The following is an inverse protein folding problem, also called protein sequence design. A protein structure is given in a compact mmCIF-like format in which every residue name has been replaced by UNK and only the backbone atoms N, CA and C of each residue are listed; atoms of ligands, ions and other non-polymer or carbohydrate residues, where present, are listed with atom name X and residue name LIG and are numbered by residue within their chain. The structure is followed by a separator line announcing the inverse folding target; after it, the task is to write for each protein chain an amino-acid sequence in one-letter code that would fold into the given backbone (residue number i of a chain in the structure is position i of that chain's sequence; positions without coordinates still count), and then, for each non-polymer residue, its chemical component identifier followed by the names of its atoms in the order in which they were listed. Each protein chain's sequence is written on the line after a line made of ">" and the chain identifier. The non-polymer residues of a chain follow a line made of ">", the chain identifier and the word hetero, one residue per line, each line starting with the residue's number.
data_IF_553345647193
#
_entry.id   IF_553345647193
#
_cell.length_a   1.000
_cell.length_b   1.000
_cell.length_c   1.000
_cell.angle_alpha   90.00
_cell.angle_beta   90.00
_cell.angle_gamma   90.00
#
_symmetry.space_group_name_H-M   'P 1'
#
loop_
_entity.id
_entity.type
_entity.pdbx_description
1 polymer ?
#
# COMPACT_ATOMS: atom_id res chain seq x y z
N UNK A 1 22.26 -28.33 57.10
CA UNK A 1 21.56 -29.80 56.84
C UNK A 1 20.23 -29.43 55.82
N UNK A 2 20.23 -28.32 55.34
CA UNK A 2 19.06 -28.60 54.35
C UNK A 2 19.79 -28.87 52.81
N UNK A 3 21.10 -28.36 52.66
CA UNK A 3 21.74 -28.85 51.36
C UNK A 3 21.63 -30.09 51.53
N UNK A 4 21.73 -30.51 51.93
CA UNK A 4 22.12 -32.59 52.21
C UNK A 4 21.03 -32.95 52.45
N UNK A 5 19.69 -32.04 52.65
CA UNK A 5 18.68 -32.90 52.10
C UNK A 5 17.87 -32.58 50.67
N UNK A 6 19.26 -31.90 49.55
CA UNK A 6 18.86 -31.94 47.67
C UNK A 6 18.02 -30.57 47.72
N UNK A 7 17.60 -29.38 48.59
CA UNK A 7 16.61 -28.28 48.35
C UNK A 7 17.96 -27.62 47.63
N UNK A 8 17.52 -26.97 46.16
CA UNK A 8 18.26 -26.25 45.61
C UNK A 8 18.24 -24.66 46.36
N UNK A 9 19.68 -23.94 46.17
CA UNK A 9 19.75 -22.82 45.90
C UNK A 9 20.20 -22.11 44.91
N UNK A 10 19.17 -20.99 44.27
CA UNK A 10 18.72 -20.46 43.25
C UNK A 10 20.11 -19.35 43.24
N UNK A 11 21.24 -18.78 42.44
CA UNK A 11 21.72 -17.91 42.50
C UNK A 11 22.25 -17.42 43.73
N UNK A 12 23.60 -16.34 43.19
CA UNK A 12 25.13 -16.18 44.34
C UNK A 12 24.35 -15.53 45.55
N UNK A 13 22.89 -15.64 45.72
CA UNK A 13 23.01 -15.29 47.42
C UNK A 13 23.65 -15.71 48.64
N UNK A 14 23.72 -14.82 49.33
CA UNK A 14 24.59 -15.27 50.84
C UNK A 14 23.35 -15.79 52.26
N UNK A 15 22.77 -16.95 52.17
CA UNK A 15 22.21 -17.39 53.22
C UNK A 15 22.79 -17.69 54.53
N UNK A 16 22.15 -17.13 55.27
CA UNK A 16 22.58 -17.58 56.85
C UNK A 16 22.21 -18.69 57.44
N UNK A 17 22.78 -18.67 58.86
CA UNK A 17 22.57 -19.76 59.51
C UNK A 17 21.28 -20.72 59.38
N UNK A 18 20.16 -19.85 59.42
CA UNK A 18 18.86 -20.83 59.55
C UNK A 18 17.98 -20.12 58.16
N UNK A 19 17.75 -21.59 57.46
CA UNK A 19 16.70 -20.98 56.56
C UNK A 19 15.54 -21.70 56.02
N UNK A 20 14.64 -20.86 55.67
CA UNK A 20 13.68 -21.78 55.35
C UNK A 20 13.50 -22.97 53.87
N UNK A 21 12.93 -24.02 53.78
CA UNK A 21 12.67 -24.92 52.95
C UNK A 21 11.29 -24.48 52.63
N UNK A 22 11.23 -24.94 51.38
CA UNK A 22 10.13 -24.86 50.62
C UNK A 22 9.82 -25.95 50.00
N UNK A 23 8.78 -27.24 49.96
CA UNK A 23 8.94 -28.18 48.83
C UNK A 23 7.71 -28.03 48.02
N UNK A 24 7.63 -28.63 46.82
CA UNK A 24 6.28 -28.98 45.88
C UNK A 24 7.19 -30.34 45.82
N UNK A 25 6.40 -31.28 46.41
CA UNK A 25 6.46 -32.94 46.63
C UNK A 25 7.00 -33.29 44.97
N UNK A 26 7.89 -34.33 44.95
CA UNK A 26 8.19 -34.83 43.57
C UNK A 26 8.53 -33.52 42.76
N UNK A 27 9.14 -33.09 42.82
CA UNK A 27 9.20 -31.46 42.11
C UNK A 27 10.16 -30.88 42.54
N UNK A 28 10.03 -29.89 43.15
CA UNK A 28 11.22 -29.08 43.61
C UNK A 28 11.69 -28.74 45.09
N UNK A 29 12.45 -28.83 45.53
CA UNK A 29 13.08 -27.81 46.80
C UNK A 29 13.66 -27.51 46.60
N UNK A 30 13.28 -26.04 47.50
CA UNK A 30 14.04 -25.00 47.23
C UNK A 30 14.42 -23.66 48.84
N UNK A 31 15.45 -22.91 48.92
CA UNK A 31 15.03 -21.80 49.74
C UNK A 31 14.11 -20.46 49.15
N UNK A 32 12.93 -20.44 50.39
CA UNK A 32 12.22 -19.72 49.82
C UNK A 32 11.51 -18.95 51.28
N UNK A 33 11.55 -17.34 51.41
CA UNK A 33 11.27 -17.08 52.38
C UNK A 33 9.86 -16.13 51.79
N UNK A 34 9.26 -16.36 51.00
CA UNK A 34 8.06 -15.74 50.37
C UNK A 34 7.10 -16.32 50.73
N UNK A 35 5.66 -16.12 50.76
CA UNK A 35 4.56 -16.37 51.10
C UNK A 35 4.33 -17.98 49.52
N UNK A 36 3.34 -18.76 50.74
CA UNK A 36 3.52 -19.65 49.47
C UNK A 36 2.05 -20.15 49.92
N UNK A 37 1.12 -21.13 48.70
CA UNK A 37 0.07 -21.68 48.91
C UNK A 37 0.14 -23.13 49.42
N UNK A 38 -1.22 -24.07 50.17
CA UNK A 38 -0.89 -25.12 51.00
C UNK A 38 -0.67 -26.03 50.16
N UNK A 39 -1.19 -26.22 48.82
CA UNK A 39 -0.99 -27.19 47.66
C UNK A 39 -1.17 -26.11 46.22
N UNK A 40 -0.50 -27.14 45.58
CA UNK A 40 -0.35 -26.60 43.95
C UNK A 40 -1.76 -26.45 43.06
N UNK A 41 -2.80 -26.91 43.78
CA UNK A 41 -3.96 -26.41 43.12
C UNK A 41 -4.91 -25.00 43.80
N UNK A 42 -4.04 -24.99 44.36
CA UNK A 42 -4.41 -23.28 44.55
C UNK A 42 -4.15 -21.99 43.89
N UNK A 43 -3.05 -22.73 42.90
CA UNK A 43 -2.47 -21.52 42.14
C UNK A 43 -3.28 -21.35 40.75
N UNK A 44 -4.23 -22.85 40.66
CA UNK A 44 -5.30 -22.50 39.34
C UNK A 44 -4.83 -22.46 38.00
N UNK A 45 -5.02 -21.98 36.88
CA UNK A 45 -4.38 -21.90 35.94
C UNK A 45 -2.96 -20.74 35.21
N UNK A 46 -2.40 -21.84 34.96
CA UNK A 46 -1.49 -21.12 34.70
C UNK A 46 -1.47 -20.58 32.95
N UNK A 47 -0.36 -19.46 32.79
CA UNK A 47 -0.80 -19.08 31.43
C UNK A 47 0.67 -18.41 30.95
N UNK A 48 1.64 -19.28 30.32
CA UNK A 48 2.86 -18.39 29.59
C UNK A 48 2.13 -17.53 28.40
N UNK A 49 2.52 -16.33 29.18
CA UNK A 49 2.22 -14.59 28.48
C UNK A 49 3.17 -14.89 27.00
N UNK A 50 4.63 -14.95 27.36
CA UNK A 50 5.66 -14.30 26.39
C UNK A 50 6.90 -15.51 26.90
N UNK A 51 8.13 -15.71 25.98
CA UNK A 51 8.78 -16.31 26.44
C UNK A 51 10.25 -15.61 25.05
N UNK A 52 11.32 -15.11 25.67
CA UNK A 52 12.57 -14.24 25.01
C UNK A 52 13.43 -14.45 25.56
N UNK A 53 14.58 -14.38 24.46
CA UNK A 53 16.20 -14.62 24.54
C UNK A 53 16.43 -13.18 25.26
N UNK A 54 17.32 -13.33 26.47
CA UNK A 54 17.90 -12.61 27.04
C UNK A 54 19.58 -12.93 27.39
N UNK A 55 20.34 -13.21 26.02
CA UNK A 55 21.84 -14.07 26.05
C UNK A 55 22.23 -15.46 25.68
N UNK A 56 23.09 -15.67 25.85
CA UNK A 56 23.82 -16.83 25.19
C UNK A 56 22.99 -17.72 26.43
N UNK A 57 22.51 -19.16 26.32
CA UNK A 57 21.80 -19.67 26.85
C UNK A 57 20.80 -19.43 28.33
N UNK A 58 20.20 -18.38 27.71
CA UNK A 58 19.29 -18.07 28.92
C UNK A 58 18.13 -17.42 28.41
N UNK A 59 17.10 -17.91 28.93
CA UNK A 59 15.52 -17.69 28.32
C UNK A 59 14.56 -16.72 29.35
N UNK A 60 14.06 -15.51 28.84
CA UNK A 60 13.01 -15.05 29.87
C UNK A 60 11.54 -15.71 29.74
N UNK A 61 10.88 -16.18 30.50
CA UNK A 61 9.51 -16.34 30.61
C UNK A 61 8.33 -15.69 31.39
N UNK A 62 7.40 -14.76 30.44
CA UNK A 62 6.33 -14.27 31.37
C UNK A 62 5.29 -15.19 31.44
N UNK A 63 4.73 -14.88 32.79
CA UNK A 63 3.66 -15.94 32.68
C UNK A 63 2.78 -15.20 33.91
N UNK A 64 1.58 -15.61 34.11
CA UNK A 64 0.62 -15.22 34.98
C UNK A 64 -0.34 -16.75 35.39
N UNK A 65 -0.74 -16.66 36.57
CA UNK A 65 -1.41 -17.64 37.44
C UNK A 65 -2.79 -17.48 37.94
N UNK A 66 -3.46 -18.27 38.42
CA UNK A 66 -4.79 -18.27 38.94
C UNK A 66 -6.09 -17.40 38.36
N UNK A 67 -6.65 -16.34 39.17
CA UNK A 67 -7.84 -15.49 38.43
C UNK A 67 -7.63 -14.77 37.08
N UNK A 68 -6.24 -13.99 37.06
CA UNK A 68 -5.38 -12.96 36.20
C UNK A 68 -5.32 -13.91 34.90
N UNK A 69 -4.92 -15.16 35.06
CA UNK A 69 -4.67 -16.23 33.85
C UNK A 69 -5.98 -16.60 32.97
N UNK A 70 -6.93 -16.75 34.07
CA UNK A 70 -8.60 -16.84 33.57
C UNK A 70 -9.42 -15.73 32.97
N UNK A 71 -9.09 -15.03 33.33
CA UNK A 71 -9.64 -13.25 32.97
C UNK A 71 -8.98 -13.22 31.52
N UNK A 72 -7.76 -13.54 31.04
CA UNK A 72 -6.75 -12.84 30.30
C UNK A 72 -7.48 -14.10 28.89
N UNK A 73 -7.16 -15.25 29.53
CA UNK A 73 -8.19 -16.27 28.96
C UNK A 73 -9.38 -16.20 27.83
N UNK A 74 -10.49 -15.60 28.79
CA UNK A 74 -11.80 -15.54 28.62
C UNK A 74 -11.54 -14.38 27.56
N UNK A 75 -11.04 -13.16 27.72
CA UNK A 75 -10.79 -12.25 27.46
C UNK A 75 -10.33 -12.70 25.69
N UNK A 76 -9.57 -13.30 25.28
CA UNK A 76 -9.12 -14.01 24.15
C UNK A 76 -10.40 -14.87 23.41
N UNK A 77 -10.70 -15.74 24.34
CA UNK A 77 -12.43 -16.43 23.78
C UNK A 77 -13.18 -15.37 23.05
N UNK A 78 -13.46 -14.29 24.23
CA UNK A 78 -14.82 -13.38 23.85
C UNK A 78 -14.13 -12.03 22.59
N UNK A 79 -12.99 -11.87 22.41
CA UNK A 79 -12.41 -11.19 20.81
C UNK A 79 -12.51 -12.33 20.05
N UNK A 80 -12.40 -13.68 20.08
CA UNK A 80 -12.42 -14.79 18.88
C UNK A 80 -14.47 -14.57 18.76
N UNK A 81 -14.85 -15.08 19.29
CA UNK A 81 -16.33 -14.93 19.39
C UNK A 81 -16.98 -13.28 18.79
N UNK A 82 -16.50 -12.52 19.13
CA UNK A 82 -16.92 -10.90 18.47
C UNK A 82 -16.62 -11.14 16.88
N UNK A 83 -15.13 -11.42 16.41
CA UNK A 83 -14.98 -11.73 15.41
C UNK A 83 -16.11 -13.28 14.33
N UNK A 84 -16.01 -14.05 15.02
CA UNK A 84 -17.45 -14.85 14.81
C UNK A 84 -18.28 -14.08 14.22
N UNK A 85 -19.15 -13.66 15.23
CA UNK A 85 -20.24 -12.80 14.86
C UNK A 85 -19.99 -11.79 13.94
N UNK A 86 -19.32 -10.74 13.75
CA UNK A 86 -19.21 -9.64 12.95
C UNK A 86 -18.86 -10.76 11.27
N UNK A 87 -18.40 -11.31 11.41
CA UNK A 87 -18.47 -12.57 9.58
C UNK A 87 -18.90 -13.42 10.10
N UNK A 88 -20.46 -13.35 11.02
CA UNK A 88 -21.25 -14.20 10.87
C UNK A 88 -20.44 -16.25 10.70
N UNK A 89 -19.90 -16.36 11.19
CA UNK A 89 -19.47 -17.55 10.84
C UNK A 89 -18.93 -18.31 12.38
N UNK A 90 -18.35 -19.29 12.09
CA UNK A 90 -18.16 -20.44 13.34
C UNK A 90 -16.29 -19.63 13.59
N UNK A 91 -15.75 -20.10 15.09
CA UNK A 91 -14.35 -19.69 15.37
C UNK A 91 -13.86 -20.14 14.61
N UNK A 92 -13.99 -21.73 14.35
CA UNK A 92 -12.75 -22.42 13.51
C UNK A 92 -12.76 -21.73 12.44
N UNK A 93 -13.92 -21.02 11.61
CA UNK A 93 -13.72 -20.80 10.27
C UNK A 93 -13.29 -19.43 10.16
N UNK A 94 -12.81 -18.70 11.08
CA UNK A 94 -12.78 -17.25 11.10
C UNK A 94 -11.41 -17.35 9.98
N UNK A 95 -10.55 -17.95 10.26
CA UNK A 95 -9.02 -17.87 9.44
C UNK A 95 -9.35 -18.20 7.90
N UNK A 96 -10.31 -19.19 7.55
CA UNK A 96 -10.33 -19.24 6.02
C UNK A 96 -11.65 -17.84 5.44
N UNK A 97 -12.59 -17.57 6.06
CA UNK A 97 -13.27 -16.51 5.71
C UNK A 97 -12.44 -14.90 5.87
N UNK A 98 -11.39 -14.97 6.70
CA UNK A 98 -10.72 -13.55 6.96
C UNK A 98 -9.39 -13.77 5.74
N UNK A 99 -9.64 -15.13 5.26
CA UNK A 99 -8.50 -15.41 4.38
C UNK A 99 -9.27 -15.05 2.82
N UNK A 100 -10.61 -15.50 2.52
CA UNK A 100 -11.59 -15.30 1.31
C UNK A 100 -11.47 -13.80 1.21
N UNK A 101 -12.10 -13.18 2.01
CA UNK A 101 -12.35 -11.68 2.56
C UNK A 101 -10.96 -10.51 1.51
N UNK A 102 -10.02 -11.28 2.10
CA UNK A 102 -8.48 -10.64 1.73
C UNK A 102 -8.73 -10.45 0.10
N UNK A 103 -8.62 -12.34 -0.59
CA UNK A 103 -8.59 -12.25 -1.47
C UNK A 103 -9.20 -11.42 -2.45
N UNK A 104 -10.71 -11.07 -2.10
CA UNK A 104 -12.11 -10.79 -2.44
C UNK A 104 -11.80 -9.46 -2.62
N UNK A 105 -11.32 -8.60 -1.96
CA UNK A 105 -10.58 -7.97 -1.98
C UNK A 105 -9.85 -7.06 -2.66
N UNK A 106 -8.82 -8.21 -3.05
CA UNK A 106 -7.40 -7.87 -4.19
C UNK A 106 -8.23 -7.72 -5.22
N UNK A 107 -9.13 -8.79 -5.31
CA UNK A 107 -9.71 -9.58 -6.90
C UNK A 107 -10.79 -7.97 -7.30
N UNK A 108 -11.42 -7.10 -6.00
CA UNK A 108 -12.49 -5.94 -6.74
C UNK A 108 -11.86 -4.91 -6.71
N UNK A 109 -10.78 -4.71 -5.97
CA UNK A 109 -9.50 -3.69 -6.56
C UNK A 109 -8.91 -3.31 -7.59
N UNK A 110 -8.73 -4.99 -8.15
CA UNK A 110 -8.52 -5.41 -9.91
C UNK A 110 -9.45 -5.45 -10.49
N UNK A 111 -10.77 -5.21 -10.15
CA UNK A 111 -11.83 -5.00 -11.40
C UNK A 111 -12.25 -3.19 -10.93
N UNK A 112 -12.09 -2.42 -10.02
CA UNK A 112 -12.18 -1.31 -10.14
C UNK A 112 -11.40 -0.40 -11.10
N UNK A 113 -10.51 -0.98 -11.15
CA UNK A 113 -9.34 -0.43 -11.75
C UNK A 113 -9.50 -0.86 -13.39
N UNK A 114 -9.71 -2.28 -13.43
CA UNK A 114 -10.15 -2.15 -15.13
C UNK A 114 -11.55 -1.09 -15.38
N UNK A 115 -12.19 -1.50 -14.30
CA UNK A 115 -13.53 -0.72 -15.17
C UNK A 115 -13.08 0.74 -15.46
N UNK A 116 -12.28 1.55 -14.65
CA UNK A 116 -12.15 2.96 -14.23
C UNK A 116 -11.06 3.34 -15.52
N UNK A 117 -10.29 2.56 -16.04
CA UNK A 117 -9.70 2.54 -17.69
C UNK A 117 -10.63 2.02 -18.22
N UNK A 118 -11.49 0.67 -18.53
CA UNK A 118 -12.39 1.22 -19.79
C UNK A 118 -13.06 2.39 -20.07
N UNK A 119 -13.52 2.67 -18.83
CA UNK A 119 -14.20 4.25 -18.98
C UNK A 119 -13.52 5.11 -18.82
N UNK A 120 -12.53 5.12 -19.01
CA UNK A 120 -11.90 6.39 -19.17
C UNK A 120 -11.37 5.80 -20.95
N UNK A 121 -10.98 4.58 -21.27
CA UNK A 121 -10.94 4.37 -22.73
C UNK A 121 -12.17 4.97 -23.70
N UNK A 122 -13.87 4.73 -23.07
CA UNK A 122 -14.20 4.88 -24.05
C UNK A 122 -14.64 6.24 -24.19
N UNK A 123 -14.57 7.38 -23.49
CA UNK A 123 -14.18 8.79 -23.74
C UNK A 123 -12.92 9.47 -24.54
N UNK A 124 -12.04 8.33 -24.76
CA UNK A 124 -10.94 8.77 -26.06
C UNK A 124 -12.08 8.26 -27.33
N UNK A 125 -12.97 7.57 -27.43
CA UNK A 125 -13.48 7.52 -28.40
C UNK A 125 -14.58 8.63 -29.21
N UNK A 126 -15.24 9.49 -28.73
CA UNK A 126 -15.66 10.19 -28.79
C UNK A 126 -14.53 11.25 -29.18
N UNK A 127 -13.50 11.55 -28.42
CA UNK A 127 -12.12 12.70 -28.47
C UNK A 127 -11.56 12.59 -29.88
N UNK A 128 -11.58 11.47 -30.97
CA UNK A 128 -11.21 11.88 -32.31
C UNK A 128 -11.83 12.59 -32.56
N UNK A 129 -13.43 12.23 -32.45
CA UNK A 129 -14.61 13.03 -33.44
C UNK A 129 -14.58 14.71 -33.14
N UNK A 130 -13.49 15.13 -32.05
CA UNK A 130 -13.25 16.27 -31.36
C UNK A 130 -12.20 16.90 -32.38
N UNK A 131 -10.86 16.46 -33.05
CA UNK A 131 -9.86 16.88 -33.47
C UNK A 131 -9.78 18.15 -34.27
N UNK A 132 -9.35 19.12 -33.81
CA UNK A 132 -9.10 20.41 -34.19
C UNK A 132 -8.30 20.14 -35.83
N UNK A 133 -8.70 20.96 -36.78
CA UNK A 133 -7.38 20.74 -38.16
C UNK A 133 -7.25 21.79 -38.20
N UNK A 134 -6.03 21.94 -38.05
CA UNK A 134 -4.93 23.30 -38.06
C UNK A 134 -3.54 22.94 -39.01
N UNK A 135 -3.77 23.72 -40.33
CA UNK A 135 -3.42 23.32 -41.37
C UNK A 135 -3.60 21.73 -41.89
N UNK A 136 -2.59 21.25 -42.10
CA UNK A 136 -2.94 20.13 -42.59
C UNK A 136 -2.85 18.84 -40.87
N UNK A 137 -2.86 19.57 -40.13
CA UNK A 137 -2.36 18.95 -38.75
C UNK A 137 -3.54 18.35 -38.09
N UNK A 138 -3.87 17.10 -38.21
CA UNK A 138 -4.89 16.60 -37.01
C UNK A 138 -4.43 17.12 -35.74
N UNK A 139 -4.95 18.50 -34.39
CA UNK A 139 -4.74 18.39 -33.02
C UNK A 139 -6.02 17.89 -32.25
N UNK A 140 -5.38 17.15 -31.34
CA UNK A 140 -6.60 16.83 -30.07
C UNK A 140 -5.70 16.94 -28.98
N UNK A 141 -6.14 18.11 -28.17
CA UNK A 141 -5.41 18.54 -26.93
C UNK A 141 -6.77 18.75 -26.17
N UNK A 142 -6.45 17.68 -25.23
CA UNK A 142 -7.36 17.39 -23.97
C UNK A 142 -7.77 17.49 -22.32
N UNK A 143 -8.04 17.45 -21.59
CA UNK A 143 -8.31 17.75 -20.30
C UNK A 143 -8.99 15.55 -19.79
N UNK A 144 -7.85 15.37 -19.28
CA UNK A 144 -8.93 13.64 -18.72
C UNK A 144 -8.14 13.57 -17.36
N UNK A 145 -9.46 14.13 -16.00
CA UNK A 145 -8.12 13.92 -14.73
C UNK A 145 -9.25 12.65 -14.01
N UNK A 146 -8.11 12.14 -12.98
CA UNK A 146 -8.58 11.24 -12.57
C UNK A 146 -7.53 9.72 -13.34
N UNK A 147 -7.08 9.96 -14.39
CA UNK A 147 -6.40 8.98 -15.06
C UNK A 147 -4.97 9.08 -14.68
N UNK A 148 -4.15 7.99 -14.33
CA UNK A 148 -2.90 7.70 -14.48
C UNK A 148 -2.18 7.81 -15.53
N UNK A 149 -1.04 7.98 -15.98
CA UNK A 149 0.26 8.24 -16.90
C UNK A 149 -0.04 7.20 -17.63
N UNK A 150 -0.31 5.92 -17.47
CA UNK A 150 -0.32 4.72 -18.30
C UNK A 150 -1.51 4.71 -19.17
N UNK A 151 -2.63 5.29 -18.51
CA UNK A 151 -4.14 5.76 -19.01
C UNK A 151 -3.89 6.34 -19.93
N UNK A 152 -3.52 7.37 -20.01
CA UNK A 152 -3.34 8.67 -20.94
C UNK A 152 -2.43 8.01 -21.81
N UNK A 153 -1.47 7.40 -22.05
CA UNK A 153 -0.53 6.62 -22.76
C UNK A 153 -1.04 5.71 -23.27
N UNK A 154 -2.00 4.83 -23.36
CA UNK A 154 -2.95 4.12 -24.05
C UNK A 154 -3.73 5.14 -24.57
N UNK A 155 -4.37 5.90 -24.07
CA UNK A 155 -4.77 6.69 -24.44
C UNK A 155 -4.69 7.65 -26.00
N UNK A 156 -3.72 8.36 -25.91
CA UNK A 156 -2.49 8.82 -26.94
C UNK A 156 -2.52 7.85 -28.15
N UNK A 157 -2.13 6.43 -27.76
CA UNK A 157 -1.89 5.68 -28.45
C UNK A 157 -2.98 5.20 -29.83
N UNK A 158 -3.89 5.25 -28.74
CA UNK A 158 -5.59 4.77 -29.45
C UNK A 158 -5.86 5.83 -30.67
N UNK A 159 -5.34 7.09 -29.97
CA UNK A 159 -5.51 8.15 -31.06
C UNK A 159 -5.13 8.11 -31.80
N UNK A 160 -3.65 8.37 -31.95
CA UNK A 160 -3.05 8.02 -33.24
C UNK A 160 -3.51 6.85 -34.09
N UNK A 161 -3.46 5.86 -33.67
CA UNK A 161 -4.18 4.48 -34.68
C UNK A 161 -5.49 5.17 -35.43
N UNK A 162 -5.84 5.94 -35.09
CA UNK A 162 -7.67 6.56 -35.10
C UNK A 162 -7.41 7.60 -36.17
N UNK A 163 -7.01 8.35 -35.69
CA UNK A 163 -6.15 9.80 -36.83
C UNK A 163 -5.27 9.54 -37.72
N UNK A 164 -4.28 8.53 -38.09
CA UNK A 164 -3.71 7.85 -38.94
C UNK A 164 -2.60 8.77 -39.32
N UNK A 165 -3.33 10.25 -39.87
CA UNK A 165 -2.14 11.03 -40.88
C UNK A 165 -2.39 12.21 -39.88
N UNK A 166 -0.76 12.66 -40.05
CA UNK A 166 -0.17 14.12 -39.28
C UNK A 166 -1.63 14.71 -37.99
N UNK A 167 -1.10 13.75 -37.54
CA UNK A 167 -2.28 13.96 -36.04
C UNK A 167 -1.09 14.26 -34.46
N UNK A 168 -1.14 15.74 -33.81
CA UNK A 168 -0.99 15.52 -32.38
C UNK A 168 -1.70 15.88 -31.73
N UNK A 169 -1.87 14.72 -30.69
CA UNK A 169 -2.15 14.58 -29.26
C UNK A 169 -1.48 14.88 -28.35
N UNK A 170 -2.48 15.52 -27.62
CA UNK A 170 -1.75 16.23 -26.23
C UNK A 170 -2.96 16.06 -24.88
N UNK A 171 -2.83 15.10 -24.31
CA UNK A 171 -3.70 14.68 -22.64
C UNK A 171 -3.06 14.96 -21.59
N UNK A 172 -3.56 15.96 -21.16
CA UNK A 172 -3.05 16.68 -19.42
C UNK A 172 -4.59 16.37 -18.74
N UNK A 173 -4.03 16.12 -17.21
CA UNK A 173 -4.80 15.72 -15.97
C UNK A 173 -4.64 15.89 -14.87
N UNK A 174 -5.68 16.31 -14.00
CA UNK A 174 -5.25 16.21 -12.65
C UNK A 174 -4.96 14.74 -12.04
N UNK A 175 -3.93 13.99 -11.35
CA UNK A 175 -3.73 12.92 -10.92
C UNK A 175 -3.05 13.05 -9.45
N UNK A 176 -3.70 12.36 -8.41
CA UNK A 176 -3.23 12.30 -6.80
C UNK A 176 -2.23 13.81 -6.78
N UNK A 177 -3.28 14.62 -7.07
CA UNK A 177 -2.85 16.58 -6.51
C UNK A 177 -1.68 16.61 -7.42
N UNK A 178 -1.84 16.28 -8.66
CA UNK A 178 -0.55 16.83 -9.40
C UNK A 178 -1.14 16.89 -11.13
N UNK A 179 -0.81 17.79 -11.96
CA UNK A 179 -0.81 17.44 -13.69
C UNK A 179 0.31 16.48 -13.94
N UNK A 180 -0.55 15.95 -14.55
CA UNK A 180 -0.17 14.59 -15.85
C UNK A 180 -0.07 15.34 -17.36
N UNK A 181 0.94 15.43 -17.98
CA UNK A 181 0.97 15.03 -19.78
C UNK A 181 1.31 13.99 -20.05
N UNK A 182 0.76 13.77 -21.02
CA UNK A 182 1.13 12.47 -22.20
C UNK A 182 0.46 13.58 -23.64
N UNK A 183 1.98 13.66 -24.46
CA UNK A 183 1.87 13.25 -25.48
C UNK A 183 2.25 12.43 -26.63
N UNK A 184 1.92 12.98 -28.25
CA UNK A 184 2.03 12.15 -28.96
C UNK A 184 1.63 12.30 -30.09
N UNK A 185 2.89 11.95 -31.07
CA UNK A 185 2.68 12.29 -32.56
C UNK A 185 3.06 11.29 -33.54
N UNK A 186 1.90 11.14 -34.80
CA UNK A 186 2.20 10.39 -35.73
C UNK A 186 3.91 10.43 -36.52
N UNK A 187 4.04 9.54 -36.97
CA UNK A 187 5.69 9.54 -37.24
C UNK A 187 5.94 10.42 -38.66
N UNK A 188 5.16 10.54 -39.59
CA UNK A 188 5.17 11.41 -40.78
C UNK A 188 5.25 13.17 -40.12
N UNK A 189 4.94 13.45 -38.89
CA UNK A 189 5.19 14.88 -38.41
C UNK A 189 6.59 14.98 -37.45
N UNK A 190 7.16 13.30 -37.30
CA UNK A 190 8.50 13.78 -36.25
C UNK A 190 9.35 13.69 -37.44
N UNK A 191 9.31 13.27 -38.77
CA UNK A 191 10.19 12.91 -39.84
C UNK A 191 9.94 14.19 -40.23
N UNK A 192 9.27 15.50 -40.11
CA UNK A 192 8.80 16.39 -40.40
C UNK A 192 9.54 17.36 -39.59
N UNK A 193 10.35 17.05 -38.86
CA UNK A 193 11.21 17.66 -37.42
C UNK A 193 9.96 18.09 -36.30
N UNK A 194 9.04 18.09 -35.96
CA UNK A 194 8.41 17.79 -35.04
C UNK A 194 8.58 17.20 -33.64
N UNK A 195 8.59 17.93 -33.05
CA UNK A 195 8.97 17.30 -31.93
C UNK A 195 7.89 16.92 -30.31
N UNK A 196 7.34 16.24 -30.03
CA UNK A 196 6.60 16.29 -28.85
C UNK A 196 7.12 16.73 -27.57
N UNK A 197 8.12 15.80 -26.96
CA UNK A 197 9.29 16.25 -26.01
C UNK A 197 8.91 17.62 -25.78
N UNK A 198 9.63 18.48 -26.90
CA UNK A 198 9.60 19.94 -26.78
C UNK A 198 8.20 20.72 -26.40
N UNK A 199 6.90 19.67 -27.28
CA UNK A 199 6.05 20.67 -26.80
C UNK A 199 5.03 20.24 -25.44
N UNK A 200 5.40 19.31 -24.40
CA UNK A 200 5.12 18.72 -23.47
C UNK A 200 6.29 19.29 -22.03
N UNK A 201 7.58 19.68 -22.59
CA UNK A 201 8.65 19.94 -21.87
C UNK A 201 8.05 21.87 -21.63
N UNK A 202 7.07 22.97 -22.89
CA UNK A 202 6.81 24.10 -22.55
C UNK A 202 5.67 24.36 -21.85
N UNK A 203 4.69 23.77 -22.21
CA UNK A 203 3.08 23.29 -21.66
C UNK A 203 3.63 22.77 -20.00
N UNK A 204 4.43 21.77 -19.58
CA UNK A 204 4.40 21.24 -18.26
C UNK A 204 5.48 22.77 -17.55
N UNK A 205 6.17 23.32 -17.87
CA UNK A 205 6.79 25.25 -17.57
C UNK A 205 5.72 25.77 -17.00
N UNK A 206 4.78 26.23 -18.29
CA UNK A 206 3.39 27.06 -17.44
C UNK A 206 3.00 26.47 -16.41
N UNK A 207 2.48 24.57 -16.09
CA UNK A 207 2.04 23.90 -15.11
C UNK A 207 3.14 24.15 -13.59
N UNK A 208 4.37 25.05 -14.19
CA UNK A 208 4.89 24.85 -12.83
C UNK A 208 5.71 23.75 -12.63
N UNK A 209 6.40 23.00 -13.55
CA UNK A 209 6.73 21.34 -14.02
C UNK A 209 7.55 21.19 -14.90
N UNK A 210 8.12 19.81 -14.98
CA UNK A 210 9.31 19.72 -16.49
C UNK A 210 8.19 18.41 -17.24
N UNK A 211 9.20 18.48 -18.19
CA UNK A 211 8.37 17.07 -18.97
C UNK A 211 9.76 17.11 -20.14
N UNK A 212 9.65 15.80 -20.73
CA UNK A 212 10.19 14.97 -21.70
C UNK A 212 10.13 13.87 -22.21
N UNK A 213 10.88 13.51 -23.39
CA UNK A 213 10.47 12.12 -23.67
C UNK A 213 11.15 12.17 -25.06
N UNK A 214 10.83 10.69 -25.76
CA UNK A 214 11.27 10.74 -27.36
C UNK A 214 10.11 11.86 -28.38
N UNK A 215 10.86 11.81 -29.40
CA UNK A 215 10.29 12.87 -30.63
C UNK A 215 8.78 12.47 -30.73
N UNK A 216 8.48 11.00 -30.81
CA UNK A 216 7.28 10.56 -31.22
C UNK A 216 6.60 10.44 -29.85
N UNK A 217 6.89 10.49 -28.73
CA UNK A 217 6.05 10.09 -27.48
C UNK A 217 6.82 10.96 -25.92
N UNK A 218 6.09 11.84 -25.53
CA UNK A 218 6.40 12.15 -24.23
C UNK A 218 5.68 12.59 -22.71
N UNK A 219 5.93 12.79 -21.94
CA UNK A 219 5.08 13.02 -20.40
C UNK A 219 5.98 13.74 -20.03
N UNK A 220 4.97 14.63 -19.26
CA UNK A 220 5.43 15.58 -17.86
C UNK A 220 4.86 15.77 -17.52
N UNK A 221 4.42 16.55 -16.30
CA UNK A 221 3.72 17.39 -15.30
C UNK A 221 4.12 18.63 -14.75
N UNK A 222 2.90 18.90 -13.59
CA UNK A 222 3.13 20.35 -13.02
C UNK A 222 2.70 20.13 -11.60
N UNK A 223 2.56 21.34 -10.53
CA UNK A 223 2.05 21.16 -9.23
C UNK A 223 1.06 22.36 -9.48
N UNK A 224 1.00 23.41 -10.59
CA UNK A 224 -0.24 24.63 -10.76
C UNK A 224 -1.32 24.07 -11.53
N UNK A 225 -2.65 23.10 -10.79
CA UNK A 225 -3.57 22.79 -11.19
C UNK A 225 -4.45 24.02 -11.96
N UNK A 226 -4.04 25.23 -11.23
CA UNK A 226 -4.55 26.60 -11.96
C UNK A 226 -4.47 27.31 -13.51
N UNK A 227 -2.95 26.31 -13.73
CA UNK A 227 -2.28 26.37 -15.00
C UNK A 227 -3.05 25.60 -16.21
N UNK A 228 -3.41 24.50 -15.76
CA UNK A 228 -3.84 23.26 -16.35
C UNK A 228 -4.52 23.46 -17.71
N UNK A 229 -5.63 24.03 -17.65
CA UNK A 229 -6.10 24.45 -19.04
C UNK A 229 -5.27 25.33 -20.02
N UNK A 230 -4.62 26.42 -19.04
CA UNK A 230 -3.56 27.28 -20.40
C UNK A 230 -2.57 26.81 -20.78
N UNK A 231 -2.23 25.83 -20.15
CA UNK A 231 -1.10 25.03 -20.61
C UNK A 231 -1.66 23.77 -21.95
N UNK A 232 -2.87 23.29 -21.68
CA UNK A 232 -3.24 22.54 -22.41
C UNK A 232 -3.51 23.61 -23.79
N UNK A 233 -4.04 24.53 -23.84
CA UNK A 233 -4.75 25.91 -24.80
C UNK A 233 -3.40 26.22 -25.42
N UNK A 234 -2.34 25.98 -24.78
CA UNK A 234 -0.97 26.50 -25.55
C UNK A 234 -0.58 25.96 -26.61
N UNK A 235 -0.71 24.93 -26.68
CA UNK A 235 -0.51 23.30 -27.65
C UNK A 235 -1.16 23.65 -28.59
N UNK A 236 -2.34 24.51 -29.10
CA UNK A 236 -2.42 24.78 -30.29
C UNK A 236 -2.03 26.30 -30.69
N UNK A 237 -1.40 27.27 -30.04
CA UNK A 237 0.07 27.99 -30.22
C UNK A 237 0.88 27.20 -30.71
N UNK A 238 1.78 26.06 -30.33
CA UNK A 238 2.73 25.99 -30.14
C UNK A 238 2.67 25.05 -32.31
N UNK A 239 1.50 24.56 -32.19
CA UNK A 239 1.59 24.16 -33.13
C UNK A 239 0.57 24.74 -34.46
N UNK A 240 0.29 26.00 -34.66
CA UNK A 240 0.06 26.84 -34.96
C UNK A 240 1.35 27.37 -35.68
N UNK A 241 2.49 27.79 -34.99
CA UNK A 241 3.89 28.01 -35.39
C UNK A 241 4.56 27.23 -36.11
N UNK A 242 4.21 25.62 -36.13
CA UNK A 242 4.84 24.68 -37.05
C UNK A 242 4.57 24.81 -38.21
N UNK A 243 5.72 25.28 -39.47
CA UNK A 243 4.89 25.19 -41.04
C UNK A 243 5.63 23.99 -41.89
N UNK A 244 4.54 22.69 -41.59
CA UNK A 244 5.17 21.89 -42.56
C UNK A 244 5.55 22.62 -44.06
N UNK A 245 7.16 22.47 -44.09
CA UNK A 245 7.39 22.50 -45.09
C UNK A 245 7.54 21.35 -46.13
#
# INVERSE_FOLDING_TARGET
>A
EAKKKGALSFFGEKYGELVRVVSVVDTSKEFCGGIHVNNTGQIGMFHILSESSIGKGLRRIEAVAGKPAYLKMKGKINALKNISSLLKTEVEEIYKDIQELVNDRKALARQLESIKEKGSLEKIKDLSKKAKKINSINLVNTRMDGANRDILRKAVDMLKDKLKNSAVIVIGGVYENNIIFVGGLTKDLVDKGLNVGNIIKEISKIAGGSGGGRAEMATGGGKDISKLDKALQEVENIVKKFKIV
#
